data_IF_034356491767
#
_entry.id   IF_034356491767
#
_cell.length_a   1.000
_cell.length_b   1.000
_cell.length_c   1.000
_cell.angle_alpha   90.00
_cell.angle_beta   90.00
_cell.angle_gamma   90.00
#
_symmetry.space_group_name_H-M   'P 1'
#
loop_
_entity.id
_entity.type
_entity.pdbx_description
1 polymer ?
#
# COMPACT_ATOMS: atom_id res chain seq x y z
N UNK A 1 -6.74 -1.83 -1.20
CA UNK A 1 -6.03 -1.35 -2.12
C UNK A 1 -6.48 -2.49 -3.38
N UNK A 2 -7.06 -3.36 -2.99
CA UNK A 2 -7.78 -4.63 -3.94
C UNK A 2 -9.14 -4.05 -4.36
N UNK A 3 -9.23 -3.97 -5.86
CA UNK A 3 -11.12 -4.04 -5.95
C UNK A 3 -11.44 -5.74 -5.95
N UNK A 4 -12.34 -5.94 -6.39
CA UNK A 4 -13.11 -7.22 -6.74
C UNK A 4 -12.92 -7.85 -8.32
N UNK A 5 -11.92 -7.35 -8.65
CA UNK A 5 -11.54 -7.97 -10.08
C UNK A 5 -10.70 -8.86 -9.98
N UNK A 6 -10.37 -9.96 -9.29
CA UNK A 6 -10.27 -11.36 -9.17
C UNK A 6 -11.27 -12.56 -10.21
N UNK A 7 -10.89 -13.59 -10.49
CA UNK A 7 -11.59 -15.02 -10.61
C UNK A 7 -12.87 -15.06 -9.72
N UNK A 8 -12.26 -14.97 -8.38
CA UNK A 8 -13.21 -15.35 -7.42
C UNK A 8 -14.52 -14.27 -7.66
N UNK A 9 -14.08 -13.30 -7.33
CA UNK A 9 -15.45 -12.41 -8.30
C UNK A 9 -16.18 -12.21 -9.32
N UNK A 10 -15.76 -13.34 -10.53
CA UNK A 10 -16.50 -13.28 -11.95
C UNK A 10 -15.28 -12.43 -13.12
N UNK A 11 -14.36 -11.92 -12.66
CA UNK A 11 -13.28 -10.96 -13.62
C UNK A 11 -12.88 -12.23 -14.45
N UNK A 12 -12.99 -12.43 -15.23
CA UNK A 12 -11.74 -12.98 -16.36
C UNK A 12 -10.94 -12.67 -17.17
N UNK A 13 -10.24 -11.68 -16.95
CA UNK A 13 -8.87 -10.86 -17.42
C UNK A 13 -8.00 -10.36 -16.41
N UNK A 14 -8.05 -11.03 -15.22
CA UNK A 14 -6.78 -10.88 -14.37
C UNK A 14 -6.84 -12.57 -13.67
N UNK A 15 -5.60 -13.23 -13.75
CA UNK A 15 -4.79 -14.17 -13.48
C UNK A 15 -4.89 -14.16 -11.68
N UNK A 16 -5.39 -14.76 -11.32
CA UNK A 16 -5.21 -14.81 -9.66
C UNK A 16 -5.75 -16.22 -9.03
N UNK A 17 -4.66 -16.95 -9.92
CA UNK A 17 -5.58 -18.99 -9.60
C UNK A 17 -5.15 -19.25 -8.20
N UNK A 18 -4.15 -18.42 -6.88
CA UNK A 18 -3.81 -18.75 -5.68
C UNK A 18 -5.00 -18.36 -4.98
N UNK A 19 -5.31 -16.93 -5.34
CA UNK A 19 -6.46 -16.29 -4.32
C UNK A 19 -7.72 -16.84 -5.43
N UNK A 20 -7.87 -17.63 -6.14
CA UNK A 20 -9.36 -18.34 -6.75
C UNK A 20 -9.20 -19.31 -5.80
N UNK A 21 -8.36 -20.40 -5.66
CA UNK A 21 -7.98 -21.75 -5.08
C UNK A 21 -8.63 -21.32 -3.38
N UNK A 22 -7.94 -20.15 -2.94
CA UNK A 22 -8.47 -19.91 -1.29
C UNK A 22 -9.48 -19.48 -1.47
N UNK A 23 -10.35 -18.68 -1.89
CA UNK A 23 -11.68 -18.36 -2.29
C UNK A 23 -12.61 -19.62 -2.37
N UNK A 24 -12.18 -20.96 -3.03
CA UNK A 24 -12.48 -21.71 -2.83
C UNK A 24 -13.01 -22.82 -1.87
N UNK A 25 -11.94 -22.49 -0.72
CA UNK A 25 -11.68 -23.27 0.29
C UNK A 25 -12.35 -22.62 1.46
N UNK A 26 -12.48 -21.28 1.51
CA UNK A 26 -12.88 -20.40 2.61
C UNK A 26 -14.67 -19.74 2.44
N UNK A 27 -14.81 -18.59 2.68
CA UNK A 27 -15.90 -17.87 2.75
C UNK A 27 -15.42 -16.45 1.64
N UNK A 28 -16.37 -15.91 0.91
CA UNK A 28 -15.89 -15.22 0.21
C UNK A 28 -16.94 -14.00 0.46
N UNK A 29 -16.59 -12.55 0.60
CA UNK A 29 -17.71 -11.76 1.01
C UNK A 29 -17.47 -10.78 -0.07
N UNK A 30 -18.55 -10.59 -0.48
CA UNK A 30 -19.47 -9.64 -1.78
C UNK A 30 -19.49 -8.85 -1.28
N UNK A 31 -19.36 -8.12 -0.40
CA UNK A 31 -19.36 -7.01 0.41
C UNK A 31 -19.15 -6.40 1.37
N UNK A 32 -17.24 -6.61 1.64
CA UNK A 32 -16.84 -5.68 2.94
C UNK A 32 -16.56 -4.14 2.18
N UNK A 33 -16.08 -3.48 3.12
CA UNK A 33 -16.38 -2.76 3.15
C UNK A 33 -15.04 -2.17 4.41
N UNK A 34 -14.11 -1.20 3.93
CA UNK A 34 -13.35 -0.69 4.42
C UNK A 34 -13.83 0.91 5.55
N UNK A 35 -13.39 0.72 6.74
CA UNK A 35 -13.64 1.46 7.61
C UNK A 35 -14.03 2.96 7.22
N UNK A 36 -12.80 3.82 6.49
CA UNK A 36 -13.19 4.67 5.53
C UNK A 36 -11.58 5.15 4.60
N UNK A 37 -12.51 5.33 3.12
CA UNK A 37 -11.59 5.10 2.07
C UNK A 37 -10.57 6.12 2.07
N UNK A 38 -9.53 6.51 2.91
CA UNK A 38 -8.03 6.99 2.70
C UNK A 38 -6.83 5.70 3.78
N UNK A 39 -6.14 6.24 3.36
CA UNK A 39 -5.23 4.95 3.26
C UNK A 39 -4.90 5.19 4.82
N UNK A 40 -4.34 6.31 5.80
CA UNK A 40 -4.24 6.26 7.42
C UNK A 40 -5.12 5.20 7.90
N UNK A 41 -6.29 6.58 8.28
CA UNK A 41 -7.49 5.99 8.77
C UNK A 41 -7.97 4.21 8.57
N UNK A 42 -8.11 3.72 7.28
CA UNK A 42 -8.16 2.47 7.06
C UNK A 42 -7.13 1.36 7.68
N UNK A 43 -5.77 2.08 7.03
CA UNK A 43 -4.77 1.20 7.90
C UNK A 43 -4.74 1.01 9.48
N UNK A 44 -4.81 2.27 9.80
CA UNK A 44 -5.06 2.38 11.55
C UNK A 44 -6.38 1.78 11.92
N UNK A 45 -7.59 1.92 11.99
CA UNK A 45 -8.31 0.85 12.12
C UNK A 45 -7.86 -0.81 11.99
N UNK A 46 -7.65 -1.00 10.55
CA UNK A 46 -7.40 -2.33 10.29
C UNK A 46 -6.34 -3.03 11.35
N UNK A 47 -5.21 -2.59 11.56
CA UNK A 47 -3.61 -2.86 12.75
C UNK A 47 -3.83 -2.53 13.64
N UNK A 48 -4.92 -1.38 14.69
CA UNK A 48 -5.68 -1.50 15.91
C UNK A 48 -7.21 -2.21 16.22
N UNK A 49 -7.85 -2.64 15.18
CA UNK A 49 -8.82 -3.52 15.29
C UNK A 49 -9.61 -2.35 16.20
N UNK A 50 -9.98 -0.97 16.17
CA UNK A 50 -10.79 0.21 16.38
C UNK A 50 -11.03 1.22 15.11
N UNK A 51 -12.39 1.52 15.48
CA UNK A 51 -12.75 2.57 13.94
C UNK A 51 -12.18 3.78 14.31
N UNK A 52 -12.52 3.97 13.50
CA UNK A 52 -11.52 5.93 12.87
C UNK A 52 -12.42 7.11 14.42
N UNK A 53 -13.63 6.61 14.66
CA UNK A 53 -14.39 7.12 15.82
C UNK A 53 -13.60 7.16 17.03
N UNK A 54 -13.09 6.15 17.01
CA UNK A 54 -11.75 5.65 18.72
C UNK A 54 -10.57 5.76 18.28
N UNK A 55 -10.16 5.69 16.99
CA UNK A 55 -8.57 5.85 16.91
C UNK A 55 -8.48 7.35 16.90
N UNK A 56 -9.50 8.19 16.09
CA UNK A 56 -9.42 9.50 15.98
C UNK A 56 -8.21 10.06 14.82
N UNK A 57 -8.17 9.03 13.75
CA UNK A 57 -7.50 9.43 12.12
C UNK A 57 -8.54 9.38 11.64
N UNK A 58 -8.25 10.66 11.14
CA UNK A 58 -9.44 10.72 9.30
C UNK A 58 -8.83 11.60 8.58
N UNK A 59 -7.61 11.98 9.05
CA UNK A 59 -6.49 12.26 7.86
C UNK A 59 -4.99 11.60 7.42
N UNK A 60 -3.83 11.95 7.21
CA UNK A 60 -2.99 11.77 6.89
C UNK A 60 -1.91 11.86 7.42
N UNK A 61 -1.70 12.75 8.47
CA UNK A 61 -1.04 13.62 9.58
C UNK A 61 -1.31 13.42 11.38
N UNK A 62 -2.48 12.37 11.77
CA UNK A 62 -2.89 12.24 12.88
C UNK A 62 -2.22 10.58 13.46
N UNK A 63 -1.61 10.28 13.94
CA UNK A 63 -0.76 9.12 14.60
C UNK A 63 -2.07 8.42 15.31
N UNK A 64 -2.20 7.18 15.11
CA UNK A 64 -3.73 6.99 16.40
C UNK A 64 -3.37 6.58 17.79
N UNK A 65 -1.62 6.67 18.07
CA UNK A 65 -1.53 6.80 19.50
C UNK A 65 -1.87 8.08 20.11
N UNK A 66 -2.08 8.96 19.31
CA UNK A 66 -2.39 10.26 20.32
C UNK A 66 -3.77 9.96 21.10
N UNK A 67 -4.49 9.08 20.21
CA UNK A 67 -5.90 9.05 21.16
C UNK A 67 -5.66 7.64 21.61
N UNK A 68 -5.05 6.89 21.55
CA UNK A 68 -4.76 5.64 21.70
C UNK A 68 -3.07 4.97 22.16
N UNK A 69 -3.01 5.14 23.30
CA UNK A 69 -1.30 5.42 23.46
C UNK A 69 -0.92 4.06 23.92
N UNK A 70 -1.65 3.05 24.61
CA UNK A 70 -1.20 2.05 24.82
C UNK A 70 -2.33 0.81 24.00
N UNK A 71 -2.83 0.88 22.80
CA UNK A 71 -3.32 -0.16 22.24
C UNK A 71 -2.21 -0.93 21.43
N UNK A 72 -2.63 -2.50 21.53
CA UNK A 72 -1.79 -3.45 21.23
C UNK A 72 -2.25 -3.38 20.15
N UNK A 73 -1.79 -3.38 18.95
CA UNK A 73 -1.83 -3.58 17.55
C UNK A 73 -1.81 -4.93 17.16
N UNK A 74 -2.27 -5.22 15.67
CA UNK A 74 -2.01 -6.83 15.18
C UNK A 74 -0.50 -7.01 15.09
N UNK A 75 0.37 -6.39 14.58
CA UNK A 75 1.63 -7.16 14.46
C UNK A 75 2.41 -6.97 16.42
N UNK A 76 2.26 -6.16 16.64
CA UNK A 76 2.06 -6.28 18.26
C UNK A 76 1.91 -7.36 18.91
N UNK A 77 0.65 -7.50 18.57
CA UNK A 77 -0.11 -8.60 19.24
C UNK A 77 0.90 -10.33 19.27
N UNK A 78 1.00 -10.26 17.91
CA UNK A 78 1.95 -11.48 17.52
C UNK A 78 3.36 -11.35 18.10
N UNK A 79 3.81 -10.48 17.95
CA UNK A 79 5.57 -9.98 18.80
C UNK A 79 5.61 -10.18 20.04
N UNK A 80 4.48 -10.11 20.81
CA UNK A 80 4.33 -10.47 22.57
C UNK A 80 3.98 -11.74 22.77
N UNK A 81 3.77 -12.32 21.20
CA UNK A 81 2.93 -14.15 21.67
C UNK A 81 4.33 -14.35 21.24
N UNK A 82 5.67 -14.32 20.44
CA UNK A 82 6.89 -14.47 20.79
C UNK A 82 7.10 -14.87 19.00
N UNK A 83 6.38 -14.59 17.97
CA UNK A 83 6.79 -14.15 16.99
C UNK A 83 7.62 -13.00 16.53
N UNK A 84 8.49 -13.60 15.62
CA UNK A 84 9.38 -12.81 14.93
C UNK A 84 8.26 -10.96 13.62
N UNK A 85 8.55 -10.37 14.35
CA UNK A 85 7.56 -9.98 13.54
C UNK A 85 8.03 -8.30 12.61
N UNK A 86 8.03 -8.34 11.44
CA UNK A 86 8.51 -7.45 10.41
C UNK A 86 7.80 -6.84 9.95
N UNK A 87 7.80 -5.42 9.29
CA UNK A 87 6.95 -4.84 7.86
C UNK A 87 7.91 -4.41 6.77
N UNK A 88 7.23 -5.00 6.36
CA UNK A 88 7.80 -4.21 4.58
C UNK A 88 6.78 -3.71 3.62
N UNK A 89 7.01 -2.78 2.89
CA UNK A 89 6.65 -2.16 2.47
C UNK A 89 5.39 -1.02 2.88
N UNK A 90 4.43 -1.07 2.67
CA UNK A 90 3.50 0.22 3.21
C UNK A 90 2.58 -0.31 4.09
N UNK A 91 2.85 -0.45 5.82
CA UNK A 91 1.74 -1.16 6.64
C UNK A 91 0.94 0.14 7.03
N UNK A 92 1.76 0.89 7.98
CA UNK A 92 1.48 2.34 8.29
C UNK A 92 1.30 3.38 7.27
N UNK A 93 0.73 4.26 7.49
CA UNK A 93 0.81 5.66 6.36
C UNK A 93 2.07 6.18 6.80
N UNK A 94 2.92 6.63 5.54
CA UNK A 94 4.20 7.13 5.23
C UNK A 94 4.56 8.21 6.27
N UNK A 95 5.45 8.26 7.07
CA UNK A 95 6.00 9.35 8.48
C UNK A 95 4.81 9.01 9.83
N UNK A 96 4.11 7.46 9.54
CA UNK A 96 2.95 7.63 10.90
C UNK A 96 3.29 5.74 10.67
N UNK A 97 4.73 5.49 11.04
CA UNK A 97 5.46 3.87 11.38
C UNK A 97 4.73 4.13 13.09
N UNK A 98 4.43 2.65 13.15
CA UNK A 98 4.66 2.09 14.63
C UNK A 98 6.06 1.49 15.55
N UNK A 99 6.46 1.92 15.39
CA UNK A 99 8.08 1.00 16.24
C UNK A 99 7.46 -0.01 17.07
N UNK A 100 6.34 0.26 18.02
CA UNK A 100 5.80 -0.81 19.29
C UNK A 100 5.77 -2.14 18.32
N UNK A 101 5.54 -2.21 16.85
CA UNK A 101 4.69 -3.27 16.19
C UNK A 101 5.61 -4.24 15.55
N UNK A 102 7.14 -3.88 15.63
CA UNK A 102 8.04 -4.59 14.68
C UNK A 102 9.29 -5.21 15.86
N UNK A 103 9.57 -6.44 15.73
CA UNK A 103 10.83 -6.71 16.06
C UNK A 103 12.00 -6.47 16.08
N UNK A 104 11.97 -6.01 14.46
CA UNK A 104 13.16 -4.76 14.26
C UNK A 104 12.62 -3.74 13.70
N UNK A 105 13.62 -2.67 13.23
CA UNK A 105 13.01 -1.81 12.39
C UNK A 105 12.16 -1.33 11.36
N UNK A 106 11.40 -0.62 11.07
CA UNK A 106 10.50 -1.00 9.72
C UNK A 106 12.07 0.45 8.93
N UNK A 107 11.89 -0.05 7.45
CA UNK A 107 12.91 1.05 7.10
C UNK A 107 11.86 1.22 5.86
N UNK A 108 11.84 2.48 5.07
CA UNK A 108 11.16 3.11 4.03
C UNK A 108 12.26 2.47 2.77
N UNK A 109 10.87 1.68 2.29
CA UNK A 109 11.47 1.20 0.49
C UNK A 109 12.79 2.57 -0.21
N UNK A 110 13.80 1.99 -0.78
CA UNK A 110 15.15 2.91 -0.59
C UNK A 110 14.25 3.13 -2.62
N UNK A 111 13.05 3.06 -3.15
CA UNK A 111 12.84 3.28 -4.05
C UNK A 111 11.36 4.40 -4.68
N UNK A 112 11.57 4.87 -5.70
CA UNK A 112 10.87 5.92 -5.81
C UNK A 112 9.51 5.61 -6.44
N UNK A 113 8.15 6.31 -5.95
CA UNK A 113 6.89 6.11 -6.40
C UNK A 113 7.18 6.28 -8.28
N UNK A 114 6.63 5.20 -8.65
CA UNK A 114 6.70 5.04 -10.33
C UNK A 114 7.84 4.53 -11.36
N UNK A 115 8.45 3.99 -10.53
CA UNK A 115 10.03 2.83 -10.96
C UNK A 115 9.38 1.71 -11.34
N UNK A 116 9.70 1.50 -12.80
CA UNK A 116 9.00 0.45 -13.50
C UNK A 116 9.96 -0.74 -13.66
N UNK A 117 10.04 -1.95 -13.66
CA UNK A 117 10.77 -2.90 -14.10
C UNK A 117 11.02 -3.30 -15.63
N UNK A 118 10.42 -2.82 -16.55
CA UNK A 118 11.33 -2.64 -17.83
C UNK A 118 11.42 -1.75 -18.40
N UNK A 119 12.21 -1.87 -19.41
CA UNK A 119 12.73 -1.03 -19.74
C UNK A 119 12.07 0.59 -20.66
N UNK A 120 10.78 -0.36 -21.49
CA UNK A 120 9.63 -0.08 -22.12
C UNK A 120 9.11 1.13 -21.49
N UNK A 121 8.41 0.58 -20.35
CA UNK A 121 7.96 1.27 -19.43
C UNK A 121 8.45 2.32 -19.13
N UNK A 122 9.56 2.47 -18.46
CA UNK A 122 10.50 3.63 -17.93
C UNK A 122 10.52 4.47 -19.04
N UNK A 123 10.76 4.07 -20.66
CA UNK A 123 10.49 5.22 -21.76
C UNK A 123 9.46 5.93 -21.44
N UNK A 124 8.47 5.36 -21.60
CA UNK A 124 7.21 5.87 -21.84
C UNK A 124 6.69 6.57 -20.38
N UNK A 125 7.30 6.35 -19.41
CA UNK A 125 7.06 7.40 -18.29
C UNK A 125 8.20 8.30 -18.36
N UNK A 126 8.88 8.19 -18.47
CA UNK A 126 10.19 9.44 -18.67
C UNK A 126 9.61 10.42 -19.89
N UNK A 127 9.12 9.93 -21.21
CA UNK A 127 8.42 10.86 -22.18
C UNK A 127 7.40 11.95 -21.86
N UNK A 128 6.37 10.85 -20.92
CA UNK A 128 5.26 12.18 -20.36
C UNK A 128 5.89 12.37 -19.37
N UNK A 129 6.45 12.46 -18.81
CA UNK A 129 6.97 13.89 -17.51
C UNK A 129 8.03 14.86 -18.61
N UNK A 130 8.54 14.25 -19.13
CA UNK A 130 9.36 15.36 -20.20
C UNK A 130 8.40 16.37 -20.82
N UNK A 131 6.96 15.39 -21.39
CA UNK A 131 6.09 16.46 -22.06
C UNK A 131 5.30 17.14 -20.89
N UNK A 132 4.97 16.73 -20.26
CA UNK A 132 4.48 17.55 -18.77
C UNK A 132 5.15 18.60 -18.33
N UNK A 133 6.24 18.82 -17.87
CA UNK A 133 6.86 19.92 -17.89
C UNK A 133 7.14 20.96 -18.74
N UNK A 134 7.14 20.36 -20.32
CA UNK A 134 7.09 21.21 -20.60
C UNK A 134 5.84 22.23 -21.37
N UNK A 135 4.79 21.48 -20.92
CA UNK A 135 2.94 21.76 -21.40
C UNK A 135 2.86 23.12 -19.92
N UNK A 136 3.52 22.87 -18.92
CA UNK A 136 3.18 23.45 -17.90
C UNK A 136 4.15 24.94 -17.22
N UNK A 137 3.00 26.18 -17.92
CA UNK A 137 3.62 27.34 -17.30
C UNK A 137 4.14 27.11 -16.05
N UNK A 138 5.64 27.12 -15.84
CA UNK A 138 6.00 27.18 -14.44
C UNK A 138 4.34 27.54 -13.39
N UNK A 139 3.86 26.21 -12.34
CA UNK A 139 3.32 26.60 -11.64
C UNK A 139 3.94 27.60 -10.32
N UNK A 140 3.49 28.88 -9.91
CA UNK A 140 3.68 29.11 -8.77
C UNK A 140 3.70 28.42 -7.45
N UNK A 141 4.67 27.79 -7.05
CA UNK A 141 5.00 27.85 -5.59
C UNK A 141 4.92 26.06 -5.34
N UNK A 142 5.03 25.18 -6.18
CA UNK A 142 4.46 23.61 -6.52
C UNK A 142 5.53 22.87 -7.49
N UNK A 143 6.16 21.73 -6.55
CA UNK A 143 6.44 20.41 -7.61
C UNK A 143 5.83 20.22 -8.68
N UNK A 144 5.93 20.26 -9.93
CA UNK A 144 5.02 19.50 -10.94
C UNK A 144 5.16 18.07 -11.05
N UNK A 145 3.88 17.45 -10.10
CA UNK A 145 3.73 16.01 -10.23
C UNK A 145 3.31 15.68 -11.11
N UNK A 146 4.22 15.26 -12.49
CA UNK A 146 3.32 14.24 -13.91
C UNK A 146 3.58 12.57 -13.51
N UNK A 147 2.64 12.48 -13.52
CA UNK A 147 1.95 11.15 -13.23
C UNK A 147 1.80 10.44 -14.79
N UNK A 148 3.10 10.06 -14.74
CA UNK A 148 3.20 8.87 -15.93
C UNK A 148 2.62 7.58 -15.37
N UNK A 149 1.64 6.92 -16.12
CA UNK A 149 1.27 5.66 -16.03
C UNK A 149 1.65 4.63 -16.84
N UNK A 150 2.76 3.33 -17.08
CA UNK A 150 2.53 2.34 -17.96
C UNK A 150 2.10 0.95 -17.76
N UNK A 151 1.71 0.18 -17.76
CA UNK A 151 1.14 -1.29 -17.60
C UNK A 151 2.78 -2.03 -18.26
N UNK A 152 2.72 -2.67 -17.25
CA UNK A 152 4.05 -4.01 -17.04
C UNK A 152 3.39 -5.77 -17.09
N UNK A 153 3.55 -6.29 -17.90
CA UNK A 153 2.82 -7.74 -17.16
C UNK A 153 3.45 -8.36 -16.43
N UNK A 154 2.82 -9.74 -16.06
CA UNK A 154 3.15 -10.53 -14.76
C UNK A 154 4.78 -11.26 -15.08
N UNK A 155 5.18 -10.87 -16.15
CA UNK A 155 6.42 -11.61 -16.21
C UNK A 155 7.93 -10.99 -16.41
N UNK A 156 7.70 -9.47 -15.28
CA UNK A 156 8.68 -9.01 -14.85
C UNK A 156 9.28 -9.13 -13.74
N UNK A 157 10.72 -9.77 -14.23
CA UNK A 157 11.85 -10.23 -13.22
C UNK A 157 12.18 -10.15 -12.15
N UNK A 158 12.07 -10.71 -10.86
CA UNK A 158 11.61 -10.49 -9.32
C UNK A 158 13.08 -9.84 -9.25
N UNK A 159 14.57 -9.47 -9.88
CA UNK A 159 15.16 -8.62 -9.40
C UNK A 159 14.88 -7.15 -9.85
N UNK A 160 14.09 -7.06 -10.53
CA UNK A 160 13.07 -5.50 -10.82
C UNK A 160 12.44 -4.82 -9.61
N UNK A 161 12.77 -3.57 -9.54
CA UNK A 161 11.51 -2.68 -8.40
C UNK A 161 11.22 -3.40 -7.51
N UNK A 162 10.00 -4.09 -8.07
CA UNK A 162 8.60 -4.59 -7.32
C UNK A 162 9.10 -6.28 -6.63
N UNK A 163 10.41 -6.90 -6.98
CA UNK A 163 10.49 -8.05 -6.51
C UNK A 163 11.41 -7.60 -5.49
N UNK A 164 12.28 -6.33 -5.55
CA UNK A 164 12.94 -5.72 -4.58
C UNK A 164 12.23 -5.12 -3.16
N UNK A 165 10.81 -5.16 -2.96
CA UNK A 165 9.92 -5.14 -2.17
C UNK A 165 9.46 -6.38 -0.87
N UNK A 166 10.10 -7.65 -1.32
CA UNK A 166 9.81 -8.48 -0.97
C UNK A 166 10.87 -8.85 -0.18
#
# INVERSE_FOLDING_TARGET
DLRPEFGAYGSSYIHSPNLDRLAARGVTFMRAYCQQAVCSPSRSSLLTGARPDTTKVYDLETHFRKALPDVVTLPQHFKQNGYFVQGLGKLFHGGLDDPRSWSVPWTAPKSRHGAYGSAESRAIVQARVAAAKNSLKKPRGGKVRAYGTAFEGADVPDNTFHGRLL
#
